data_IF_722281401429
#
_entry.id   IF_722281401429
#
_cell.length_a   1.000
_cell.length_b   1.000
_cell.length_c   1.000
_cell.angle_alpha   90.00
_cell.angle_beta   90.00
_cell.angle_gamma   90.00
#
_symmetry.space_group_name_H-M   'P 1'
#
loop_
_entity.id
_entity.type
_entity.pdbx_description
1 polymer ?
#
# COMPACT_ATOMS: atom_id res chain seq x y z
N UNK A 1 7.80 12.96 3.25
CA UNK A 1 7.64 12.53 1.73
C UNK A 1 8.78 12.78 1.05
N UNK A 2 9.49 14.20 0.88
CA UNK A 2 10.48 14.31 0.15
C UNK A 2 12.29 13.47 0.39
N UNK A 3 12.21 13.65 1.46
CA UNK A 3 13.42 13.16 2.27
C UNK A 3 13.55 11.62 1.74
N UNK A 4 12.60 11.44 2.07
CA UNK A 4 12.29 9.55 1.65
C UNK A 4 12.52 9.08 0.51
N UNK A 5 12.08 10.05 -0.41
CA UNK A 5 12.32 10.00 -2.03
C UNK A 5 13.96 10.32 -2.50
N UNK A 6 14.41 11.58 -1.86
CA UNK A 6 15.77 11.36 -1.79
C UNK A 6 16.96 10.18 -1.50
N UNK A 7 16.55 9.64 0.28
CA UNK A 7 16.90 8.39 0.73
C UNK A 7 16.98 7.34 -0.13
N UNK A 8 15.81 7.25 -1.39
CA UNK A 8 15.65 5.99 -2.30
C UNK A 8 14.85 6.58 -3.29
N UNK A 9 14.95 7.15 -4.35
CA UNK A 9 14.52 7.24 -5.61
C UNK A 9 13.45 6.45 -6.05
N UNK A 10 12.93 5.13 -5.76
CA UNK A 10 12.21 4.35 -6.36
C UNK A 10 11.16 4.52 -5.20
N UNK A 11 11.16 5.36 -4.30
CA UNK A 11 9.87 5.65 -3.60
C UNK A 11 9.20 6.86 -4.07
N UNK A 12 9.67 7.69 -4.73
CA UNK A 12 8.90 8.63 -5.93
C UNK A 12 8.39 7.66 -7.50
N UNK A 13 8.14 6.56 -7.36
CA UNK A 13 7.60 6.28 -8.41
C UNK A 13 6.01 6.03 -7.85
N UNK A 14 4.96 5.61 -8.84
CA UNK A 14 3.74 5.73 -8.84
C UNK A 14 3.89 4.58 -8.26
N UNK A 15 2.63 4.09 -7.59
CA UNK A 15 2.28 2.49 -6.64
C UNK A 15 1.15 1.94 -8.14
N UNK A 16 0.63 2.92 -8.55
CA UNK A 16 -0.08 2.02 -9.90
C UNK A 16 -0.63 3.86 -10.68
N UNK A 17 -0.01 3.58 -12.23
CA UNK A 17 -1.19 4.55 -13.08
C UNK A 17 -2.26 4.63 -13.44
N UNK A 18 -3.17 4.36 -12.45
CA UNK A 18 -4.82 5.12 -12.38
C UNK A 18 -5.02 5.48 -10.87
N UNK A 19 -3.60 5.57 -10.11
CA UNK A 19 -3.68 6.27 -8.77
C UNK A 19 -3.11 7.22 -8.31
N UNK A 20 -3.18 8.31 -7.59
CA UNK A 20 -2.33 9.62 -7.69
C UNK A 20 -1.30 9.30 -6.57
N UNK A 21 -1.07 8.29 -6.05
CA UNK A 21 -0.03 7.89 -4.87
C UNK A 21 1.31 7.38 -5.16
N UNK A 22 2.36 7.92 -4.47
CA UNK A 22 3.40 6.95 -4.23
C UNK A 22 4.31 6.10 -3.79
N UNK A 23 4.98 5.62 -4.30
CA UNK A 23 5.56 3.84 -2.74
C UNK A 23 5.85 4.74 -1.49
N UNK A 24 6.68 5.92 -1.91
CA UNK A 24 6.81 6.98 -0.41
C UNK A 24 5.79 6.83 0.81
N UNK A 25 4.77 7.15 0.33
CA UNK A 25 3.63 7.24 0.42
C UNK A 25 3.44 6.35 1.68
N UNK A 26 3.38 5.42 1.13
CA UNK A 26 3.54 3.45 2.14
C UNK A 26 3.81 3.74 2.97
N UNK A 27 5.35 4.05 2.68
CA UNK A 27 6.55 3.72 4.25
C UNK A 27 6.22 5.01 5.19
N UNK A 28 5.89 6.28 4.10
CA UNK A 28 5.44 7.13 5.35
C UNK A 28 4.69 7.02 6.61
N UNK A 29 3.35 6.33 5.54
CA UNK A 29 1.99 5.65 6.59
C UNK A 29 2.80 4.75 7.03
N UNK A 30 3.96 3.34 7.29
CA UNK A 30 4.23 2.75 8.23
C UNK A 30 4.87 3.23 9.50
N UNK A 31 5.87 4.15 9.04
CA UNK A 31 7.01 5.40 10.00
C UNK A 31 6.45 6.27 10.48
N UNK A 32 5.37 6.92 10.37
CA UNK A 32 5.09 7.83 10.80
C UNK A 32 3.15 7.94 11.22
N UNK A 33 2.64 7.54 10.51
CA UNK A 33 0.95 7.13 10.45
C UNK A 33 0.42 5.77 11.08
N UNK A 34 1.34 5.01 11.62
CA UNK A 34 1.34 3.56 12.08
C UNK A 34 0.51 2.33 11.70
N UNK A 35 0.36 2.58 9.88
CA UNK A 35 0.27 1.76 9.32
C UNK A 35 0.84 0.59 9.56
N UNK A 36 -0.35 0.07 9.90
CA UNK A 36 0.09 -1.83 10.29
C UNK A 36 -0.63 -2.98 9.25
N UNK A 37 -1.53 -2.91 8.84
CA UNK A 37 -2.13 -3.33 7.45
C UNK A 37 -2.34 -2.94 6.00
N UNK A 38 -2.18 -3.65 5.25
CA UNK A 38 -2.50 -2.97 3.44
C UNK A 38 -3.60 -2.38 3.69
N UNK A 39 -5.01 -2.93 4.63
CA UNK A 39 -6.56 -1.87 4.57
C UNK A 39 -5.93 -0.63 5.27
N UNK A 40 -5.00 -0.52 6.37
CA UNK A 40 -4.81 0.50 6.54
C UNK A 40 -4.25 2.00 5.63
N UNK A 41 -3.42 1.22 4.83
CA UNK A 41 -2.83 2.08 3.80
C UNK A 41 -3.97 2.12 2.67
N UNK A 42 -4.47 1.06 2.07
CA UNK A 42 -5.28 1.52 0.74
C UNK A 42 -6.52 1.97 0.86
N UNK A 43 -7.21 1.54 2.14
CA UNK A 43 -8.68 2.29 2.69
C UNK A 43 -8.50 3.87 3.07
N UNK A 44 -7.16 3.08 4.18
CA UNK A 44 -7.50 4.73 4.85
C UNK A 44 -6.66 5.84 4.65
N UNK A 45 -5.68 5.72 4.38
CA UNK A 45 -4.44 6.99 4.36
C UNK A 45 -4.22 7.33 3.17
N UNK A 46 -4.46 6.67 2.39
CA UNK A 46 -4.96 6.83 0.48
C UNK A 46 -5.81 6.60 0.12
N UNK A 47 -7.05 6.36 0.78
CA UNK A 47 -8.05 6.19 -0.11
C UNK A 47 -8.40 5.43 -1.52
N UNK A 48 -7.30 4.79 -1.82
CA UNK A 48 -7.11 3.85 -3.18
C UNK A 48 -8.47 3.23 -3.30
N UNK A 49 -8.87 2.57 -2.22
CA UNK A 49 -9.92 1.19 -2.19
C UNK A 49 -11.41 2.55 -2.93
N UNK A 50 -11.72 3.74 -2.30
CA UNK A 50 -12.59 4.41 -2.57
C UNK A 50 -12.44 4.68 -4.10
N UNK A 51 -11.72 5.39 -4.43
CA UNK A 51 -11.06 6.21 -6.08
C UNK A 51 -11.33 5.16 -6.93
N UNK A 52 -10.30 3.37 -6.91
CA UNK A 52 -10.54 2.95 -7.84
C UNK A 52 -10.21 1.34 -6.88
N UNK A 53 -11.49 0.42 -6.61
CA UNK A 53 -11.59 -0.73 -6.18
C UNK A 53 -10.54 -1.45 -6.89
N UNK A 54 -10.05 -1.47 -8.26
CA UNK A 54 -9.44 -2.35 -9.21
C UNK A 54 -8.35 -2.20 -9.17
N UNK A 55 -8.09 -0.89 -9.38
CA UNK A 55 -6.19 -0.38 -9.41
C UNK A 55 -5.94 -0.91 -7.87
N UNK A 56 -7.20 -0.96 -6.53
CA UNK A 56 -6.27 -0.82 -5.50
C UNK A 56 -5.92 -1.94 -4.53
N UNK A 57 -6.84 -3.50 -5.29
CA UNK A 57 -6.56 -4.49 -5.43
C UNK A 57 -5.11 -4.93 -6.04
N UNK A 58 -4.58 -4.47 -7.65
CA UNK A 58 -3.53 -4.53 -8.11
C UNK A 58 -2.33 -3.96 -7.18
N UNK A 59 -2.30 -3.12 -6.15
CA UNK A 59 -1.51 -2.16 -5.24
C UNK A 59 -0.97 -3.30 -4.34
N UNK A 60 -1.95 -3.76 -4.21
CA UNK A 60 -1.74 -4.93 -2.60
C UNK A 60 -0.80 -5.50 -2.26
N UNK A 61 -0.37 -6.23 -3.35
CA UNK A 61 0.72 -6.96 -3.55
C UNK A 61 2.25 -6.08 -3.37
N UNK A 62 2.60 -4.92 -4.46
CA UNK A 62 3.10 -4.18 -3.76
C UNK A 62 3.66 -3.16 -2.67
N UNK A 63 2.59 -3.01 -2.25
CA UNK A 63 2.34 -2.46 -0.61
C UNK A 63 2.90 -3.62 0.40
N UNK A 64 2.10 -4.69 0.38
CA UNK A 64 2.32 -5.38 1.51
C UNK A 64 3.97 -5.84 1.26
N UNK A 65 4.67 -5.25 -0.13
CA UNK A 65 6.37 -6.09 0.19
C UNK A 65 6.88 -4.55 1.21
N UNK A 66 6.37 -3.60 0.30
CA UNK A 66 7.22 -2.16 0.88
C UNK A 66 6.75 -2.34 2.52
N UNK A 67 5.70 -2.47 2.92
CA UNK A 67 5.05 -2.68 4.44
C UNK A 67 6.17 -3.65 5.29
N UNK A 68 6.49 -4.59 4.78
CA UNK A 68 6.99 -6.10 4.74
C UNK A 68 8.69 -5.74 4.89
N UNK A 69 9.44 -5.08 4.33
CA UNK A 69 10.37 -4.40 4.43
C UNK A 69 10.30 -3.31 5.38
N UNK A 70 9.61 -2.05 5.80
CA UNK A 70 9.33 -1.61 7.04
C UNK A 70 9.23 -1.84 8.52
N UNK A 71 8.41 -3.22 8.54
CA UNK A 71 7.84 -3.67 9.97
C UNK A 71 8.68 -4.77 9.76
N UNK A 72 9.49 -5.43 9.23
CA UNK A 72 10.33 -6.97 9.44
C UNK A 72 9.46 -8.46 9.44
N UNK A 73 8.90 -8.27 8.27
CA UNK A 73 8.15 -9.39 8.04
C UNK A 73 8.10 -10.27 7.01
N UNK A 74 8.10 -11.53 6.98
CA UNK A 74 8.35 -12.60 6.11
C UNK A 74 7.41 -12.75 5.01
N UNK A 75 7.37 -13.35 3.98
CA UNK A 75 6.65 -14.11 2.84
C UNK A 75 5.02 -14.47 3.31
N UNK A 76 4.89 -14.66 4.50
CA UNK A 76 4.10 -15.53 4.87
C UNK A 76 2.40 -14.18 5.02
N UNK A 77 3.30 -13.47 5.87
CA UNK A 77 2.83 -12.02 6.47
C UNK A 77 1.93 -11.19 5.01
N UNK A 78 2.78 -11.08 4.24
CA UNK A 78 2.50 -10.57 2.79
C UNK A 78 1.60 -11.36 2.19
N UNK A 79 1.52 -12.40 2.44
CA UNK A 79 0.13 -13.60 1.58
C UNK A 79 -1.08 -13.31 1.83
N UNK A 80 -1.04 -13.16 3.75
CA UNK A 80 -1.91 -12.67 4.40
C UNK A 80 -2.97 -12.08 3.96
N UNK A 81 -2.03 -10.63 4.09
CA UNK A 81 -2.29 -9.18 3.67
C UNK A 81 -2.67 -8.77 2.18
N UNK A 82 -2.26 -9.58 1.61
CA UNK A 82 -2.60 -9.62 -0.25
C UNK A 82 -4.46 -10.11 -0.15
N UNK A 83 -4.48 -11.47 0.69
CA UNK A 83 -5.55 -12.45 0.62
C UNK A 83 -6.69 -11.39 1.36
N UNK A 84 -6.40 -11.01 2.63
CA UNK A 84 -7.64 -10.30 2.93
C UNK A 84 -7.88 -8.96 2.92
N UNK A 85 -6.83 -8.22 2.43
CA UNK A 85 -7.48 -6.79 1.40
C UNK A 85 -8.29 -7.65 0.70
N UNK A 86 -7.28 -8.36 -0.52
CA UNK A 86 -8.32 -8.46 -1.55
C UNK A 86 -9.88 -8.90 -1.48
N UNK A 87 -9.78 -9.83 -0.31
CA UNK A 87 -11.31 -10.36 0.02
C UNK A 87 -11.94 -9.09 0.31
N UNK A 88 -11.90 -7.96 0.99
CA UNK A 88 -12.55 -7.33 1.43
C UNK A 88 -12.81 -6.02 0.42
N UNK A 89 -11.90 -6.16 -0.44
CA UNK A 89 -11.47 -5.16 -1.72
C UNK A 89 -12.80 -5.49 -2.54
N UNK A 90 -13.10 -6.54 -2.84
CA UNK A 90 -14.26 -7.09 -4.14
C UNK A 90 -15.37 -6.88 -4.04
N UNK A 91 -15.47 -6.97 -2.32
CA UNK A 91 -16.92 -5.92 -2.42
C UNK A 91 -17.46 -4.13 -2.26
N UNK A 92 -16.34 -3.96 -3.27
CA UNK A 92 -15.90 -2.55 -3.47
C UNK A 92 -16.39 -2.56 -5.17
N UNK A 93 -16.13 -3.66 -5.90
CA UNK A 93 -16.54 -3.80 -7.10
C UNK A 93 -17.81 -4.34 -8.15
N UNK A 94 -18.27 -3.18 -7.76
CA UNK A 94 -19.69 -3.24 -8.78
C UNK A 94 -20.08 -3.59 -9.96
#
# INVERSE_FOLDING_TARGET
>A
IQRLIEDNPKLGEPLHPALPYLRAEVVWAVRSEMARTVEDVLARRTRSLLLNARASIECAPEVAKLMAKELDRGYRWRKDQVNAYSELARGYLL
#
